data_IF_678598295310
#
_entry.id   IF_678598295310
#
_cell.length_a   1.000
_cell.length_b   1.000
_cell.length_c   1.000
_cell.angle_alpha   90.00
_cell.angle_beta   90.00
_cell.angle_gamma   90.00
#
_symmetry.space_group_name_H-M   'P 1'
#
loop_
_entity.id
_entity.type
_entity.pdbx_description
1 polymer ?
#
# COMPACT_ATOMS: atom_id res chain seq x y z
N UNK A 1 13.09 -23.11 14.45
CA UNK A 1 12.83 -22.06 14.10
C UNK A 1 12.91 -21.56 12.53
N UNK A 2 13.51 -21.58 12.12
CA UNK A 2 13.56 -21.38 10.42
C UNK A 2 11.77 -21.49 9.69
N UNK A 3 11.05 -22.28 10.00
CA UNK A 3 9.67 -22.84 9.31
C UNK A 3 9.29 -22.17 10.00
N UNK A 4 8.99 -21.58 11.31
CA UNK A 4 8.04 -20.37 11.78
C UNK A 4 8.43 -18.81 10.85
N UNK A 5 9.58 -18.63 11.16
CA UNK A 5 10.13 -17.68 9.91
C UNK A 5 9.41 -17.58 8.74
N UNK A 6 9.69 -18.71 8.05
CA UNK A 6 9.49 -19.07 6.53
C UNK A 6 8.13 -18.68 6.93
N UNK A 7 7.04 -18.89 7.31
CA UNK A 7 5.24 -19.07 7.41
C UNK A 7 5.02 -17.30 7.64
N UNK A 8 6.01 -16.84 8.35
CA UNK A 8 5.89 -15.26 8.61
C UNK A 8 6.18 -14.07 7.34
N UNK A 9 7.05 -14.61 7.06
CA UNK A 9 7.71 -14.21 5.56
C UNK A 9 6.77 -14.24 4.48
N UNK A 10 6.63 -15.87 4.27
CA UNK A 10 5.22 -15.93 3.07
C UNK A 10 4.21 -15.20 3.28
N UNK A 11 3.88 -14.64 4.74
CA UNK A 11 2.47 -14.37 4.39
C UNK A 11 2.34 -12.69 4.03
N UNK A 12 3.58 -11.82 4.58
CA UNK A 12 4.06 -10.48 4.13
C UNK A 12 4.15 -10.63 3.04
N UNK A 13 5.11 -11.87 2.00
CA UNK A 13 5.26 -11.75 0.27
C UNK A 13 4.30 -11.32 -0.13
N UNK A 14 2.98 -12.50 0.15
CA UNK A 14 1.89 -12.47 -0.46
C UNK A 14 1.16 -11.30 -0.29
N UNK A 15 0.92 -10.64 1.00
CA UNK A 15 0.30 -9.12 0.96
C UNK A 15 1.23 -8.22 -0.07
N UNK A 16 2.36 -8.30 0.13
CA UNK A 16 3.08 -7.22 -0.65
C UNK A 16 3.02 -7.46 -2.20
N UNK A 17 2.84 -8.78 -2.58
CA UNK A 17 2.68 -8.60 -3.66
C UNK A 17 0.97 -8.51 -4.63
N UNK A 18 0.07 -9.00 -3.40
CA UNK A 18 -0.89 -8.33 -4.05
C UNK A 18 -1.65 -7.03 -3.93
N UNK A 19 -0.63 -6.40 -2.83
CA UNK A 19 -1.12 -4.67 -2.44
C UNK A 19 0.13 -3.92 -3.94
N UNK A 20 1.54 -4.38 -4.00
CA UNK A 20 1.72 -4.17 -5.49
C UNK A 20 0.87 -4.21 -7.27
N UNK A 21 0.51 -5.42 -7.30
CA UNK A 21 -0.58 -5.81 -7.93
C UNK A 21 -1.52 -4.69 -8.50
N UNK A 22 -2.45 -4.53 -7.54
CA UNK A 22 -3.32 -3.72 -7.14
C UNK A 22 -3.29 -2.48 -7.50
N UNK A 23 -2.24 -1.63 -6.86
CA UNK A 23 -2.18 -1.00 -7.24
C UNK A 23 -1.22 -0.09 -8.38
N UNK A 24 -1.95 0.63 -9.16
CA UNK A 24 -1.93 1.19 -10.34
C UNK A 24 -1.42 2.49 -10.81
N UNK A 25 -0.36 2.63 -9.89
CA UNK A 25 0.73 4.06 -9.80
C UNK A 25 1.71 4.04 -9.94
N UNK A 26 2.77 4.90 -10.01
CA UNK A 26 4.28 4.55 -9.33
C UNK A 26 4.02 6.38 -8.42
N UNK A 27 5.00 5.41 -6.83
CA UNK A 27 4.98 6.62 -5.68
C UNK A 27 6.21 6.32 -4.93
N UNK A 28 7.08 6.97 -5.05
CA UNK A 28 8.26 6.46 -4.09
C UNK A 28 8.77 5.18 -4.54
N UNK A 29 8.83 4.33 -3.51
CA UNK A 29 9.90 3.49 -4.26
C UNK A 29 8.70 2.29 -4.91
N UNK A 30 7.27 2.44 -5.08
CA UNK A 30 6.59 1.98 -5.51
C UNK A 30 7.03 2.35 -7.52
N UNK A 31 7.26 1.31 -8.25
CA UNK A 31 7.22 1.91 -9.49
C UNK A 31 7.14 0.74 -10.63
N UNK A 32 5.95 1.57 -11.04
CA UNK A 32 5.67 0.13 -12.70
C UNK A 32 5.68 1.43 -13.83
N UNK A 33 6.56 -0.18 -14.71
CA UNK A 33 6.45 0.76 -15.57
C UNK A 33 5.15 0.96 -16.97
N UNK A 34 4.15 0.23 -16.22
CA UNK A 34 2.67 0.25 -17.05
C UNK A 34 1.79 1.42 -16.01
N UNK A 35 2.24 1.78 -15.18
CA UNK A 35 1.53 2.79 -14.32
C UNK A 35 2.91 4.13 -14.38
N UNK A 36 3.47 4.87 -14.90
CA UNK A 36 4.75 5.55 -14.19
C UNK A 36 4.57 6.63 -13.76
N UNK A 37 3.44 7.06 -13.98
CA UNK A 37 2.53 8.75 -13.27
C UNK A 37 2.34 8.17 -11.44
N UNK A 38 2.85 9.29 -11.01
CA UNK A 38 1.99 9.52 -9.60
C UNK A 38 -0.17 10.08 -10.07
N UNK A 39 -0.69 9.35 -8.82
CA UNK A 39 -1.98 9.65 -9.22
C UNK A 39 -2.56 10.10 -7.99
N UNK A 40 -2.82 11.27 -7.53
CA UNK A 40 -2.89 11.81 -6.51
C UNK A 40 -4.67 11.58 -6.56
N UNK A 41 -5.60 11.57 -7.19
CA UNK A 41 -7.15 11.24 -7.09
C UNK A 41 -7.84 10.24 -6.90
N UNK A 42 -7.16 9.14 -7.60
CA UNK A 42 -7.50 7.63 -7.43
C UNK A 42 -6.50 7.15 -6.19
N UNK A 43 -5.06 7.33 -6.24
CA UNK A 43 -4.06 6.31 -5.52
C UNK A 43 -3.34 6.95 -3.97
N UNK A 44 -4.41 8.28 -3.52
CA UNK A 44 -4.02 9.41 -2.58
C UNK A 44 -5.02 8.09 -1.24
N UNK A 45 -4.77 7.19 -0.95
CA UNK A 45 -4.99 6.03 -0.03
C UNK A 45 -3.96 4.59 0.61
N UNK A 46 -3.84 5.00 1.61
CA UNK A 46 -3.33 3.93 2.15
C UNK A 46 -3.99 2.46 2.02
N UNK A 47 -2.86 1.20 1.63
CA UNK A 47 -3.52 0.23 1.04
C UNK A 47 -3.44 -1.07 2.28
N UNK A 48 -4.26 -1.21 2.79
CA UNK A 48 -4.59 -2.36 3.76
C UNK A 48 -4.82 -3.72 3.54
N UNK A 49 -4.01 -4.59 3.35
CA UNK A 49 -3.63 -5.95 3.63
C UNK A 49 -4.18 -6.94 4.23
N UNK A 50 -4.84 -8.15 4.27
CA UNK A 50 -5.43 -9.06 5.22
C UNK A 50 -5.36 -9.88 4.92
N UNK A 51 -3.98 -10.77 5.30
CA UNK A 51 -4.16 -12.51 5.38
C UNK A 51 -5.49 -13.14 6.07
N UNK A 52 -6.04 -14.01 5.39
CA UNK A 52 -7.12 -14.85 5.81
C UNK A 52 -6.58 -16.30 6.49
N UNK A 53 -5.91 -16.73 7.11
CA UNK A 53 -5.22 -18.12 7.69
C UNK A 53 -6.08 -19.38 7.55
N UNK A 54 -7.42 -19.12 7.83
CA UNK A 54 -8.75 -19.83 8.20
C UNK A 54 -9.67 -20.53 6.97
N UNK A 55 -9.24 -19.27 6.32
CA UNK A 55 -10.21 -20.01 5.10
C UNK A 55 -9.63 -21.07 3.71
N UNK A 56 -10.13 -22.06 3.52
CA UNK A 56 -9.19 -22.75 2.44
C UNK A 56 -9.49 -22.51 1.00
N UNK A 57 -9.95 -21.37 0.66
CA UNK A 57 -9.65 -20.50 -0.27
C UNK A 57 -7.98 -20.40 -0.74
N UNK A 58 -8.14 -20.65 -2.47
CA UNK A 58 -6.87 -20.15 -3.29
C UNK A 58 -6.44 -17.86 -2.87
N UNK A 59 -7.17 -17.77 -3.00
CA UNK A 59 -7.08 -15.84 -2.73
C UNK A 59 -7.31 -16.18 -0.86
N UNK A 60 -6.26 -15.62 -0.24
CA UNK A 60 -6.15 -15.47 1.08
C UNK A 60 -6.06 -13.97 1.40
N UNK A 61 -5.91 -13.65 0.14
CA UNK A 61 -5.34 -12.02 0.82
C UNK A 61 -6.22 -10.92 -0.24
N UNK A 62 -7.25 -10.32 1.11
CA UNK A 62 -8.11 -9.07 0.96
C UNK A 62 -7.65 -8.17 0.84
N UNK A 63 -7.51 -7.28 0.03
CA UNK A 63 -7.32 -5.53 0.31
C UNK A 63 -8.34 -5.08 0.16
N UNK A 64 -7.87 -3.72 1.26
CA UNK A 64 -9.22 -2.79 1.36
C UNK A 64 -8.29 -1.32 1.51
N UNK A 65 -8.53 0.00 1.46
CA UNK A 65 -8.24 1.05 1.61
C UNK A 65 -8.61 2.26 2.38
N UNK A 66 -7.89 3.05 3.23
CA UNK A 66 -8.02 4.26 3.57
C UNK A 66 -7.56 5.47 3.14
N UNK A 67 -8.06 6.53 3.35
CA UNK A 67 -7.88 7.87 3.11
C UNK A 67 -6.32 8.54 3.83
N UNK A 68 -5.35 8.91 3.16
CA UNK A 68 -4.64 9.79 4.38
C UNK A 68 -5.23 10.97 4.75
N UNK A 69 -4.80 10.97 6.27
CA UNK A 69 -4.86 12.20 6.58
C UNK A 69 -3.70 13.68 6.30
N UNK A 70 -4.61 14.16 4.95
CA UNK A 70 -4.06 15.63 5.46
C UNK A 70 -4.05 16.79 5.79
N UNK A 71 -4.77 16.94 7.23
CA UNK A 71 -4.64 17.83 7.96
C UNK A 71 -3.97 17.57 9.26
N UNK A 72 -2.94 18.37 9.86
CA UNK A 72 -1.97 19.12 10.97
C UNK A 72 -3.59 18.95 12.38
N UNK A 73 -2.72 18.47 13.42
CA UNK A 73 -3.61 18.41 14.61
C UNK A 73 -4.09 19.70 14.76
N UNK A 74 -3.01 20.88 14.98
CA UNK A 74 -3.62 22.20 15.12
C UNK A 74 -3.33 23.25 14.41
N UNK A 75 -3.28 24.70 14.21
CA UNK A 75 -2.79 25.64 13.27
C UNK A 75 -1.48 26.35 13.47
N UNK A 76 -0.94 25.59 14.25
CA UNK A 76 0.60 25.80 14.48
C UNK A 76 1.42 26.31 13.24
N UNK A 77 0.94 24.82 12.40
CA UNK A 77 1.41 24.95 10.43
C UNK A 77 0.33 24.37 9.95
N UNK A 78 0.66 25.16 8.59
CA UNK A 78 -0.31 25.39 7.21
C UNK A 78 -0.26 23.98 6.59
N UNK A 79 -1.12 23.47 6.21
CA UNK A 79 -0.87 22.25 5.23
C UNK A 79 -0.14 21.96 4.30
N UNK A 80 0.70 20.87 4.23
CA UNK A 80 1.44 21.06 2.69
C UNK A 80 0.83 20.44 1.64
N UNK A 81 0.19 20.88 0.83
CA UNK A 81 -0.64 19.96 -0.25
C UNK A 81 0.33 19.38 -1.17
N UNK A 82 0.12 18.13 -1.71
CA UNK A 82 0.68 17.14 -2.47
C UNK A 82 1.01 17.62 -3.54
N UNK A 83 2.41 18.03 -3.99
CA UNK A 83 3.33 18.37 -5.19
C UNK A 83 3.67 17.08 -5.77
N UNK A 84 4.14 17.21 -6.99
CA UNK A 84 5.32 15.91 -7.81
C UNK A 84 6.97 16.01 -7.41
N UNK A 85 7.18 15.21 -6.84
CA UNK A 85 8.76 15.10 -6.14
C UNK A 85 9.66 15.01 -6.96
N UNK A 86 10.22 15.98 -7.34
CA UNK A 86 11.21 15.99 -8.89
C UNK A 86 12.84 16.14 -7.83
N UNK A 87 13.90 15.44 -8.14
CA UNK A 87 15.07 15.57 -7.77
C UNK A 87 15.96 16.39 -8.57
#
# INVERSE_FOLDING_TARGET
METLELDNLLTNAAITMHSAEQRKESRGAHAREDFTQRDDKEWMKHTLGYFDSHTASKDKVRIDYRPVHMQPLDSEMEHVPPKARVY
#
